data_IF_237084736602
#
_entry.id   IF_237084736602
#
_cell.length_a   1.000
_cell.length_b   1.000
_cell.length_c   1.000
_cell.angle_alpha   90.00
_cell.angle_beta   90.00
_cell.angle_gamma   90.00
#
_symmetry.space_group_name_H-M   'P 1'
#
loop_
_entity.id
_entity.type
_entity.pdbx_description
1 polymer ?
#
# COMPACT_ATOMS: atom_id res chain seq x y z
N UNK A 1 7.31 17.39 -7.81
CA UNK A 1 6.65 16.73 -8.49
C UNK A 1 6.00 15.59 -8.08
N UNK A 2 4.59 16.43 -8.25
CA UNK A 2 3.77 14.48 -7.64
C UNK A 2 3.56 13.98 -8.26
N UNK A 3 4.23 12.62 -7.88
CA UNK A 3 4.64 11.16 -8.52
C UNK A 3 3.12 10.40 -9.13
N UNK A 4 2.16 11.01 -10.07
CA UNK A 4 0.92 10.04 -10.40
C UNK A 4 0.99 8.95 -10.66
N UNK A 5 1.15 8.23 -9.57
CA UNK A 5 1.29 6.51 -8.97
C UNK A 5 -0.31 6.38 -8.97
N UNK A 6 -0.24 5.37 -10.03
CA UNK A 6 -1.81 4.44 -10.10
C UNK A 6 -1.54 3.22 -9.40
N UNK A 7 -2.39 3.23 -8.17
CA UNK A 7 -2.31 1.94 -7.41
C UNK A 7 -3.28 1.25 -7.61
N UNK A 8 -2.93 -0.57 -8.03
CA UNK A 8 -3.88 -1.23 -8.22
C UNK A 8 -3.82 -2.68 -7.19
N UNK A 9 -5.15 -2.42 -6.52
CA UNK A 9 -5.56 -3.51 -5.28
C UNK A 9 -6.15 -4.37 -6.15
N UNK A 10 -5.72 -5.84 -5.75
CA UNK A 10 -6.21 -6.96 -5.80
C UNK A 10 -6.71 -7.86 -4.83
N UNK A 11 -7.84 -8.17 -4.04
CA UNK A 11 -7.61 -8.63 -2.75
C UNK A 11 -9.09 -9.64 -3.09
N UNK A 12 -8.55 -11.05 -2.98
CA UNK A 12 -9.23 -12.13 -3.01
C UNK A 12 -10.43 -11.69 -1.45
N UNK A 13 -11.00 -12.37 -2.13
CA UNK A 13 -12.80 -12.36 -0.60
C UNK A 13 -11.96 -13.42 0.04
N UNK A 14 -12.14 -13.26 1.11
CA UNK A 14 -11.65 -14.08 2.41
C UNK A 14 -12.11 -15.67 2.44
N UNK A 15 -11.19 -16.56 2.35
CA UNK A 15 -11.74 -17.95 2.29
C UNK A 15 -11.11 -18.89 3.19
N UNK A 16 -10.53 -20.04 3.09
CA UNK A 16 -9.65 -20.29 3.90
C UNK A 16 -8.37 -19.74 3.42
N UNK A 17 -8.33 -19.64 2.26
CA UNK A 17 -6.79 -18.38 1.92
C UNK A 17 -7.19 -16.69 1.86
N UNK A 18 -6.00 -16.21 2.15
CA UNK A 18 -6.49 -14.88 1.43
C UNK A 18 -5.01 -14.23 0.87
N UNK A 19 -5.15 -13.66 -0.16
CA UNK A 19 -4.03 -13.07 -1.58
C UNK A 19 -4.73 -11.13 -1.27
N UNK A 20 -3.40 -10.98 -1.47
CA UNK A 20 -3.71 -8.93 -1.17
C UNK A 20 -2.57 -8.69 -2.47
N UNK A 21 -2.92 -8.07 -3.50
CA UNK A 21 -1.61 -8.14 -4.33
C UNK A 21 -2.54 -6.26 -4.02
N UNK A 22 -0.95 -5.40 -4.42
CA UNK A 22 -0.96 -4.10 -4.58
C UNK A 22 -0.01 -3.38 -5.38
N UNK A 23 -0.39 -3.19 -6.66
CA UNK A 23 0.90 -2.60 -7.47
C UNK A 23 0.72 -1.19 -7.61
N UNK A 24 2.21 -0.40 -7.98
CA UNK A 24 1.81 0.75 -7.80
C UNK A 24 2.61 1.30 -9.00
N UNK A 25 1.94 1.86 -10.55
CA UNK A 25 2.78 2.26 -11.51
C UNK A 25 2.79 3.38 -11.69
N UNK A 26 3.74 3.63 -12.23
CA UNK A 26 3.96 4.96 -13.08
C UNK A 26 3.61 4.63 -14.67
N UNK A 27 4.03 6.12 -15.12
CA UNK A 27 3.53 6.04 -16.58
C UNK A 27 4.80 5.18 -17.39
N UNK A 28 5.86 4.90 -16.77
CA UNK A 28 7.15 3.86 -16.99
C UNK A 28 6.43 2.69 -16.92
N UNK A 29 6.14 2.06 -16.19
CA UNK A 29 5.51 0.86 -15.93
C UNK A 29 5.46 0.57 -14.25
N UNK A 30 4.84 -0.84 -13.63
CA UNK A 30 5.19 -1.01 -12.47
C UNK A 30 6.22 -0.60 -11.53
N UNK A 31 6.12 0.22 -10.85
CA UNK A 31 7.70 0.83 -9.87
C UNK A 31 7.47 -0.04 -8.86
N UNK A 32 6.20 -0.41 -7.86
CA UNK A 32 6.38 -1.32 -7.02
C UNK A 32 5.32 -2.07 -6.41
N UNK A 33 5.38 -3.53 -6.05
CA UNK A 33 4.46 -5.00 -6.08
C UNK A 33 4.52 -4.92 -4.57
N UNK A 34 3.56 -5.25 -3.69
CA UNK A 34 3.35 -5.67 -2.62
C UNK A 34 2.83 -7.01 -2.52
N UNK A 35 2.85 -7.77 -2.01
CA UNK A 35 1.88 -9.18 -2.06
C UNK A 35 1.83 -9.90 -0.83
N UNK A 36 0.86 -9.94 -0.07
CA UNK A 36 0.62 -10.72 1.05
C UNK A 36 -0.68 -12.12 0.97
N UNK A 37 0.29 -13.11 1.15
CA UNK A 37 -0.47 -14.68 1.20
C UNK A 37 -0.84 -14.86 2.44
N UNK A 38 -1.80 -15.34 2.55
CA UNK A 38 -2.09 -16.25 4.17
C UNK A 38 -3.09 -16.95 3.88
N UNK A 39 -2.71 -18.12 4.65
CA UNK A 39 -3.98 -19.38 5.37
C UNK A 39 -4.31 -19.05 6.61
N UNK A 40 -5.91 -18.91 6.77
CA UNK A 40 -6.61 -18.89 7.74
C UNK A 40 -6.61 -19.99 8.90
N UNK A 41 -6.31 -19.60 10.11
CA UNK A 41 -6.11 -20.44 11.29
C UNK A 41 -7.48 -20.12 12.23
N UNK A 42 -7.79 -21.30 12.76
CA UNK A 42 -8.69 -20.72 13.62
C UNK A 42 -8.10 -19.91 15.25
N UNK A 43 -8.34 -19.04 15.37
CA UNK A 43 -7.75 -18.01 16.81
C UNK A 43 -8.28 -19.11 17.65
N UNK A 44 -7.08 -19.70 18.69
CA UNK A 44 -7.49 -20.60 19.67
C UNK A 44 -6.20 -19.92 20.57
N UNK A 45 -5.97 -20.02 21.62
CA UNK A 45 -4.80 -20.15 22.76
C UNK A 45 -3.50 -20.40 22.28
N UNK A 46 -3.85 -22.06 21.77
CA UNK A 46 -2.51 -22.41 21.53
C UNK A 46 -2.03 -22.07 20.08
N UNK A 47 -2.76 -21.57 19.04
CA UNK A 47 -2.38 -21.08 17.87
C UNK A 47 -1.91 -19.27 18.12
N UNK A 48 -2.32 -18.66 19.10
CA UNK A 48 -1.98 -17.19 19.54
C UNK A 48 -0.39 -17.54 20.33
N UNK A 49 -0.15 -18.87 21.36
CA UNK A 49 1.21 -18.81 22.32
C UNK A 49 2.44 -19.29 20.98
N UNK A 50 1.62 -20.58 20.06
CA UNK A 50 2.58 -20.75 19.30
C UNK A 50 2.95 -19.60 18.06
N UNK A 51 2.27 -19.01 17.81
CA UNK A 51 2.29 -17.53 17.11
C UNK A 51 3.38 -16.73 18.30
N UNK A 52 3.37 -16.54 18.89
CA UNK A 52 4.46 -15.82 20.15
C UNK A 52 5.54 -16.35 20.10
N UNK A 53 5.55 -17.04 20.29
CA UNK A 53 6.85 -18.41 20.60
C UNK A 53 8.08 -18.49 19.21
N UNK A 54 6.79 -18.36 17.87
CA UNK A 54 7.00 -18.34 16.43
C UNK A 54 7.63 -17.49 16.30
N UNK A 55 7.09 -16.28 16.99
CA UNK A 55 8.19 -15.03 15.90
C UNK A 55 8.13 -14.04 16.65
N UNK A 56 9.09 -14.16 17.86
CA UNK A 56 9.67 -13.37 18.43
C UNK A 56 10.97 -12.53 18.23
N UNK A 57 11.66 -13.02 17.01
CA UNK A 57 12.34 -12.85 16.54
C UNK A 57 12.10 -12.25 15.11
N UNK A 58 11.37 -12.29 14.70
CA UNK A 58 10.78 -11.80 13.27
C UNK A 58 10.85 -9.63 13.52
N UNK A 59 10.33 -9.62 14.85
CA UNK A 59 10.60 -7.94 14.96
C UNK A 59 11.93 -7.43 15.29
N UNK A 60 12.68 -8.30 15.74
CA UNK A 60 14.05 -7.68 16.05
C UNK A 60 14.90 -7.75 14.55
N UNK A 61 14.70 -8.79 14.12
CA UNK A 61 15.26 -8.99 12.48
C UNK A 61 14.99 -8.03 11.71
N UNK A 62 13.83 -7.44 11.61
CA UNK A 62 12.62 -6.35 10.59
C UNK A 62 13.63 -5.47 11.05
N UNK A 63 13.94 -4.90 12.33
CA UNK A 63 13.97 -3.59 12.94
C UNK A 63 15.59 -3.42 12.54
N UNK A 64 16.22 -4.52 12.87
CA UNK A 64 17.61 -4.38 12.72
C UNK A 64 17.90 -4.39 11.04
N UNK A 65 17.07 -4.80 9.75
CA UNK A 65 17.02 -4.63 8.79
C UNK A 65 16.61 -3.27 8.03
N UNK A 66 15.72 -2.76 8.56
CA UNK A 66 15.49 -1.18 8.54
C UNK A 66 16.67 -0.38 8.71
N UNK A 67 17.28 -0.43 10.05
CA UNK A 67 18.68 0.13 10.63
C UNK A 67 19.51 0.10 9.41
N UNK A 68 19.88 -1.14 9.34
CA UNK A 68 20.84 -1.63 8.41
C UNK A 68 20.73 -0.61 7.17
N UNK A 69 19.93 -0.42 6.46
CA UNK A 69 19.36 0.20 5.16
C UNK A 69 19.06 1.68 5.28
N UNK A 70 18.45 2.14 6.78
CA UNK A 70 19.11 3.44 6.86
C UNK A 70 20.40 3.96 6.97
N UNK A 71 21.26 3.13 7.72
CA UNK A 71 22.36 3.58 7.71
C UNK A 71 23.13 3.34 6.63
N UNK A 72 22.97 2.45 5.64
CA UNK A 72 23.62 2.25 3.86
C UNK A 72 23.06 3.53 2.92
N UNK A 73 21.77 4.35 3.53
CA UNK A 73 21.26 5.40 2.84
C UNK A 73 22.14 6.89 3.33
N UNK A 74 22.62 6.46 4.68
CA UNK A 74 23.12 7.78 5.40
C UNK A 74 24.26 7.76 4.93
N UNK A 75 25.36 6.51 5.01
CA UNK A 75 26.55 6.23 4.27
C UNK A 75 26.83 6.95 2.53
N UNK A 76 25.81 6.88 2.15
CA UNK A 76 25.71 7.11 1.05
C UNK A 76 24.82 9.05 0.50
N UNK A 77 25.04 9.53 1.61
CA UNK A 77 25.06 10.91 1.81
C UNK A 77 23.20 11.50 0.96
N UNK A 78 22.66 10.64 1.01
CA UNK A 78 21.06 10.77 0.44
C UNK A 78 20.47 12.16 1.24
N UNK A 79 20.12 13.32 0.97
CA UNK A 79 19.54 14.34 1.37
C UNK A 79 18.15 14.16 1.53
N UNK A 80 17.80 14.98 2.83
CA UNK A 80 15.90 15.01 2.95
C UNK A 80 15.72 15.90 2.25
N UNK A 81 14.67 15.80 1.50
CA UNK A 81 14.13 16.79 0.46
C UNK A 81 12.84 17.41 1.32
N UNK A 82 12.69 18.72 1.05
CA UNK A 82 12.17 19.23 2.08
C UNK A 82 10.65 19.01 1.03
N UNK A 83 9.72 18.93 2.31
CA UNK A 83 8.10 18.92 2.02
C UNK A 83 7.14 19.86 1.79
N UNK A 84 7.10 20.09 0.41
CA UNK A 84 6.24 21.67 0.47
C UNK A 84 5.20 21.67 1.26
N UNK A 85 5.02 23.02 1.19
CA UNK A 85 4.02 23.80 2.18
C UNK A 85 2.56 22.86 1.58
N UNK A 86 1.96 22.73 2.92
CA UNK A 86 -0.06 22.18 2.70
C UNK A 86 -0.44 23.32 1.49
N UNK A 87 -1.28 23.01 0.80
CA UNK A 87 -2.06 23.60 0.31
C UNK A 87 -2.70 24.64 1.04
N UNK A 88 -3.22 25.66 0.66
CA UNK A 88 -4.39 26.62 0.91
C UNK A 88 -5.66 26.08 1.43
N UNK A 89 -6.15 25.34 0.74
CA UNK A 89 -7.42 25.06 0.70
C UNK A 89 -7.22 23.00 0.65
N UNK A 90 -8.48 22.69 1.53
CA UNK A 90 -8.31 21.32 1.90
C UNK A 90 -9.05 20.67 0.48
N UNK A 91 -8.02 19.73 0.01
CA UNK A 91 -8.64 19.07 -1.60
C UNK A 91 -9.10 17.66 -1.33
N UNK A 92 -10.60 17.54 -1.20
CA UNK A 92 -10.65 15.90 -1.32
C UNK A 92 -10.68 15.40 -2.81
N UNK A 93 -9.32 14.42 -3.05
CA UNK A 93 -9.26 13.82 -4.28
C UNK A 93 -10.52 12.79 -4.66
N UNK A 94 -11.47 13.06 -4.74
CA UNK A 94 -12.78 12.16 -5.95
C UNK A 94 -12.06 11.65 -6.73
N UNK A 95 -11.61 10.65 -7.25
CA UNK A 95 -11.19 9.84 -7.94
C UNK A 95 -12.60 9.24 -9.17
N UNK A 96 -12.95 10.04 -9.86
CA UNK A 96 -14.04 10.02 -11.13
C UNK A 96 -13.28 8.56 -12.06
N UNK A 97 -13.92 7.83 -11.74
CA UNK A 97 -13.25 6.76 -12.55
C UNK A 97 -14.48 6.98 -13.43
N UNK A 98 -13.94 7.34 -14.56
CA UNK A 98 -14.83 7.45 -15.77
C UNK A 98 -16.17 6.43 -16.25
N UNK A 99 -17.42 6.28 -16.33
CA UNK A 99 -18.26 6.50 -16.47
C UNK A 99 -19.56 7.40 -16.51
N UNK A 100 -20.08 7.95 -17.44
CA UNK A 100 -21.41 8.72 -16.64
C UNK A 100 -20.95 10.24 -17.62
N UNK A 101 -20.47 10.50 -18.85
CA UNK A 101 -21.31 11.20 -19.47
C UNK A 101 -22.01 10.22 -20.75
N UNK A 102 -23.47 10.09 -19.85
CA UNK A 102 -24.43 9.91 -21.14
C UNK A 102 -25.38 11.44 -20.68
N UNK A 103 -25.42 11.85 -22.10
CA UNK A 103 -26.11 12.69 -22.79
C UNK A 103 -27.48 12.84 -22.04
N UNK A 104 -27.87 13.54 -21.32
CA UNK A 104 -29.35 13.87 -20.87
C UNK A 104 -29.98 15.27 -22.26
N UNK A 105 -30.09 14.58 -23.18
CA UNK A 105 -30.63 15.41 -24.23
C UNK A 105 -32.39 16.12 -23.34
N UNK A 106 -32.43 17.12 -23.63
CA UNK A 106 -33.83 17.87 -22.71
C UNK A 106 -34.88 17.00 -23.44
N UNK A 107 -36.14 16.25 -23.06
CA UNK A 107 -37.35 15.82 -23.75
C UNK A 107 -37.74 17.33 -23.67
N UNK A 108 -38.25 17.94 -24.60
CA UNK A 108 -38.46 19.38 -24.79
C UNK A 108 -40.15 19.16 -25.10
N UNK A 109 -41.49 19.61 -24.43
CA UNK A 109 -42.85 19.07 -24.88
C UNK A 109 -43.11 19.81 -26.14
#
# INVERSE_FOLDING_TARGET
MAMGLNYRFRIGLPSENVAIHITASDDQGPLMVASFAGKRRALSDASLLRALISYPLLTLKVTVGIHWEALRLWAKGIRLQERPAPPDNSITRVAMHGRLQRKAEPDVI
#
